data_IF_712121189865
#
_entry.id   IF_712121189865
#
_cell.length_a   1.000
_cell.length_b   1.000
_cell.length_c   1.000
_cell.angle_alpha   90.00
_cell.angle_beta   90.00
_cell.angle_gamma   90.00
#
_symmetry.space_group_name_H-M   'P 1'
#
loop_
_entity.id
_entity.type
_entity.pdbx_description
1 polymer ?
#
# COMPACT_ATOMS: atom_id res chain seq x y z
N UNK A 1 -1.10 15.62 1.09
CA UNK A 1 -0.42 14.68 1.42
C UNK A 1 -0.85 13.63 0.91
N UNK A 2 -0.74 12.10 0.17
CA UNK A 2 -1.01 11.12 -0.71
C UNK A 2 -1.09 10.45 0.41
N UNK A 3 -1.60 9.16 0.48
CA UNK A 3 -1.73 7.50 1.00
C UNK A 3 -2.09 6.86 0.22
N UNK A 4 -0.97 5.68 0.72
CA UNK A 4 -0.83 4.56 0.08
C UNK A 4 -0.80 3.08 0.39
N UNK A 5 -1.62 2.40 0.06
CA UNK A 5 -1.85 1.25 1.06
C UNK A 5 -1.44 0.19 0.20
N UNK A 6 -1.01 -1.34 0.65
CA UNK A 6 -0.40 -2.34 -0.23
C UNK A 6 -1.29 -3.77 1.19
N UNK A 7 -1.76 -4.38 0.32
CA UNK A 7 -2.27 -5.73 1.33
C UNK A 7 -1.71 -6.70 0.66
N UNK A 8 -0.61 -7.71 0.79
CA UNK A 8 -0.50 -8.97 0.87
C UNK A 8 -1.57 -9.84 0.80
N UNK A 9 -2.09 -10.68 0.24
CA UNK A 9 -3.05 -11.56 0.50
C UNK A 9 -2.45 -13.28 0.28
N UNK A 10 -2.67 -14.03 1.38
CA UNK A 10 -2.69 -15.29 1.54
C UNK A 10 -3.00 -16.30 -0.28
N UNK A 11 -3.89 -15.70 -0.73
CA UNK A 11 -3.82 -16.37 -2.34
C UNK A 11 -2.65 -16.08 -3.06
N UNK A 12 -2.52 -16.80 -3.61
CA UNK A 12 -1.06 -17.43 -4.70
C UNK A 12 -1.62 -17.53 -5.75
N UNK A 13 -0.77 -16.53 -6.93
CA UNK A 13 -1.47 -16.39 -8.38
C UNK A 13 -0.68 -17.78 -8.97
N UNK A 14 -0.90 -18.15 -10.02
CA UNK A 14 -0.51 -19.93 -11.11
C UNK A 14 1.20 -19.28 -10.99
N UNK A 15 2.02 -18.99 -10.48
CA UNK A 15 3.37 -18.77 -10.26
C UNK A 15 3.79 -18.92 -8.74
N UNK A 16 2.98 -19.40 -7.59
CA UNK A 16 2.83 -19.10 -6.45
C UNK A 16 3.29 -18.07 -5.50
N UNK A 17 3.09 -16.97 -6.02
CA UNK A 17 3.28 -15.52 -5.53
C UNK A 17 2.19 -15.29 -4.93
N UNK A 18 2.16 -14.87 -3.56
CA UNK A 18 1.21 -14.01 -3.27
C UNK A 18 0.56 -12.64 -3.98
N UNK A 19 -0.39 -12.60 -4.17
CA UNK A 19 -1.26 -11.60 -4.70
C UNK A 19 -1.52 -10.44 -3.87
N UNK A 20 -1.17 -9.31 -4.17
CA UNK A 20 -1.48 -7.65 -3.95
C UNK A 20 -2.56 -6.76 -4.34
N UNK A 21 -3.11 -6.09 -3.59
CA UNK A 21 -3.94 -4.73 -3.71
C UNK A 21 -3.74 -3.62 -3.14
N UNK A 22 -3.59 -2.82 -3.94
CA UNK A 22 -3.41 -1.43 -3.43
C UNK A 22 -4.18 -0.19 -3.53
N UNK A 23 -4.40 0.48 -2.77
CA UNK A 23 -4.96 1.79 -3.11
C UNK A 23 -3.78 2.75 -3.24
N UNK A 24 -3.84 3.43 -4.05
CA UNK A 24 -2.84 4.57 -4.29
C UNK A 24 -3.50 6.14 -4.65
N UNK A 25 -2.54 6.65 -3.76
CA UNK A 25 -3.08 8.46 -4.18
C UNK A 25 -4.17 9.06 -3.48
N UNK A 26 -4.84 7.72 -2.35
CA UNK A 26 -5.92 8.54 -1.64
C UNK A 26 -5.52 9.96 -0.80
N UNK A 27 -6.13 10.80 -0.84
CA UNK A 27 -6.04 12.01 -0.19
C UNK A 27 -6.84 12.61 1.50
N UNK A 28 -7.57 11.09 1.74
CA UNK A 28 -8.18 11.13 2.81
C UNK A 28 -8.06 9.70 3.59
N UNK A 29 -6.52 10.27 5.00
CA UNK A 29 -6.24 9.33 5.71
C UNK A 29 -7.70 8.56 7.06
N UNK A 30 -8.61 9.72 6.89
CA UNK A 30 -9.62 9.16 7.56
C UNK A 30 -10.57 8.01 6.73
N UNK A 31 -10.22 8.11 5.31
CA UNK A 31 -10.89 6.50 5.04
C UNK A 31 -10.27 5.88 4.83
N UNK A 32 -8.49 5.53 4.68
CA UNK A 32 -7.84 4.88 4.88
C UNK A 32 -7.94 4.07 6.62
N UNK A 33 -8.21 4.83 7.43
CA UNK A 33 -8.85 4.42 8.76
C UNK A 33 -9.50 3.61 8.83
N UNK A 34 -10.89 4.44 8.24
CA UNK A 34 -12.35 3.62 8.08
C UNK A 34 -12.47 2.55 7.64
N UNK A 35 -11.91 2.72 6.34
CA UNK A 35 -12.19 1.17 5.55
C UNK A 35 -10.89 0.02 5.76
N UNK A 36 -9.89 0.70 6.04
CA UNK A 36 -8.48 -0.41 6.39
C UNK A 36 -8.33 -0.57 7.82
N UNK A 37 -7.90 0.46 8.02
CA UNK A 37 -6.91 0.21 9.41
C UNK A 37 -7.84 -0.01 10.76
N UNK A 38 -8.81 0.52 10.85
CA UNK A 38 -9.71 0.04 12.02
C UNK A 38 -10.60 -1.37 11.59
N UNK A 39 -10.57 -1.57 10.65
CA UNK A 39 -11.30 -2.92 10.50
C UNK A 39 -10.28 -4.06 10.48
N UNK A 40 -9.06 -3.73 9.90
CA UNK A 40 -8.04 -4.28 9.97
C UNK A 40 -7.25 -4.94 11.66
N UNK A 41 -7.54 -4.25 12.41
CA UNK A 41 -7.13 -3.64 13.99
C UNK A 41 -8.06 -4.51 14.81
N UNK A 42 -9.46 -4.81 14.15
CA UNK A 42 -10.70 -5.66 14.78
C UNK A 42 -10.78 -6.73 14.11
N UNK A 43 -9.67 -7.14 13.17
CA UNK A 43 -9.87 -8.46 12.56
C UNK A 43 -11.25 -8.57 11.65
N UNK A 44 -11.37 -8.03 11.25
CA UNK A 44 -12.72 -7.73 10.40
C UNK A 44 -12.44 -7.58 8.97
N UNK A 45 -13.46 -7.47 7.85
CA UNK A 45 -12.42 -7.30 6.60
C UNK A 45 -12.52 -6.08 5.81
N UNK A 46 -11.73 -6.38 5.66
CA UNK A 46 -11.11 -4.43 4.78
C UNK A 46 -11.54 -4.28 3.41
N UNK A 47 -12.11 -2.30 2.82
CA UNK A 47 -12.20 -2.46 1.77
C UNK A 47 -11.00 -2.32 0.96
N UNK A 48 -10.67 -2.64 0.03
CA UNK A 48 -9.95 -1.89 -0.45
C UNK A 48 -10.26 -1.75 -2.45
N UNK A 49 -9.46 -1.45 -3.09
CA UNK A 49 -9.69 -1.64 -4.48
C UNK A 49 -11.07 -2.12 -5.16
N UNK A 50 -11.92 -1.60 -4.45
CA UNK A 50 -13.67 -1.85 -4.96
C UNK A 50 -13.84 -3.36 -4.33
N UNK A 51 -13.05 -3.72 -3.32
CA UNK A 51 -13.46 -5.40 -3.29
C UNK A 51 -13.32 -5.40 -1.99
N UNK A 52 -14.04 -6.18 -1.20
CA UNK A 52 -13.84 -6.89 0.45
C UNK A 52 -12.60 -8.06 0.50
N UNK A 53 -11.95 -8.02 1.43
CA UNK A 53 -11.00 -8.95 1.83
C UNK A 53 -11.46 -9.48 3.45
N UNK A 54 -11.13 -10.46 3.47
CA UNK A 54 -10.91 -10.75 5.17
C UNK A 54 -9.70 -11.02 5.80
N UNK A 55 -9.85 -10.62 6.86
CA UNK A 55 -8.66 -10.46 7.78
C UNK A 55 -7.58 -12.00 7.64
N UNK A 56 -8.58 -12.94 8.10
CA UNK A 56 -7.74 -14.40 7.47
C UNK A 56 -6.67 -14.17 6.16
N UNK A 57 -7.38 -13.58 5.44
CA UNK A 57 -6.69 -13.61 4.18
C UNK A 57 -5.43 -12.69 3.82
N UNK A 58 -5.21 -11.85 4.86
CA UNK A 58 -4.21 -11.14 4.72
C UNK A 58 -2.75 -11.49 5.57
N UNK A 59 -1.89 -11.40 4.63
CA UNK A 59 -0.45 -11.49 4.98
C UNK A 59 0.28 -10.21 5.84
N UNK A 60 -0.16 -8.94 4.84
CA UNK A 60 1.09 -8.28 5.26
C UNK A 60 0.18 -7.18 4.78
N UNK A 61 -0.20 -6.31 5.80
CA UNK A 61 -0.46 -4.39 6.14
C UNK A 61 0.37 -3.54 5.63
N UNK A 62 1.06 -2.53 4.68
CA UNK A 62 1.51 -1.30 4.75
C UNK A 62 0.73 -0.33 4.01
N UNK A 63 1.09 0.84 4.91
CA UNK A 63 0.84 2.11 4.51
C UNK A 63 1.36 2.89 4.62
N UNK A 64 1.83 3.94 3.29
CA UNK A 64 2.63 5.31 3.07
C UNK A 64 2.06 6.12 3.27
N UNK A 65 2.77 6.84 3.59
CA UNK A 65 2.60 8.84 3.16
C UNK A 65 3.24 9.19 2.48
N UNK A 66 2.96 10.10 1.35
CA UNK A 66 3.88 11.07 0.37
C UNK A 66 3.64 12.15 0.31
N UNK A 67 4.16 13.28 -0.06
CA UNK A 67 4.17 14.63 -0.34
C UNK A 67 3.23 14.77 -1.71
N UNK A 68 3.74 13.96 -2.88
CA UNK A 68 3.79 13.68 -4.23
C UNK A 68 2.82 12.64 -4.58
N UNK A 69 2.07 12.63 -5.94
CA UNK A 69 1.25 11.26 -6.45
C UNK A 69 2.11 9.93 -6.66
N UNK A 70 1.54 9.15 -6.97
CA UNK A 70 2.36 7.80 -7.20
C UNK A 70 2.81 8.67 -8.67
N UNK A 71 2.14 9.36 -9.68
CA UNK A 71 2.65 9.52 -11.22
C UNK A 71 3.48 10.49 -10.54
N UNK A 72 3.56 11.06 -10.25
CA UNK A 72 4.78 12.42 -9.66
C UNK A 72 6.18 11.29 -9.00
N UNK A 73 5.88 10.55 -8.35
CA UNK A 73 6.94 9.74 -8.04
C UNK A 73 7.48 8.97 -8.93
N UNK A 74 6.91 8.39 -9.82
CA UNK A 74 7.42 7.67 -11.04
C UNK A 74 8.11 8.44 -12.05
N UNK A 75 7.30 9.50 -12.06
CA UNK A 75 8.49 10.41 -13.22
C UNK A 75 9.27 10.74 -12.37
N UNK A 76 9.75 10.80 -11.35
CA UNK A 76 10.73 11.36 -10.72
C UNK A 76 11.78 10.30 -10.55
N UNK A 77 11.35 8.82 -10.13
CA UNK A 77 12.11 7.59 -10.47
C UNK A 77 12.55 7.58 -11.79
N UNK A 78 11.99 7.39 -12.55
CA UNK A 78 12.11 6.86 -14.10
C UNK A 78 12.91 8.36 -14.94
N UNK A 79 12.86 9.57 -14.19
CA UNK A 79 14.20 10.38 -14.82
C UNK A 79 15.32 9.93 -14.16
N UNK A 80 15.90 8.95 -13.35
CA UNK A 80 16.39 8.66 -12.74
C UNK A 80 17.22 6.89 -13.53
N UNK A 81 16.31 6.42 -13.87
CA UNK A 81 15.94 4.96 -14.72
C UNK A 81 16.14 4.81 -15.97
N UNK A 82 16.68 3.91 -16.81
CA UNK A 82 16.30 4.13 -18.11
C UNK A 82 14.75 3.63 -18.53
N UNK A 83 14.14 3.94 -19.63
CA UNK A 83 12.88 4.24 -19.98
C UNK A 83 11.85 3.43 -20.25
N UNK A 84 12.36 1.75 -19.87
CA UNK A 84 11.71 0.68 -20.19
C UNK A 84 11.23 -0.31 -18.55
N UNK A 85 11.41 0.79 -17.71
CA UNK A 85 11.43 -0.40 -16.12
C UNK A 85 9.62 0.40 -15.80
N UNK A 86 8.70 -0.44 -15.65
CA UNK A 86 7.65 -0.43 -14.88
C UNK A 86 7.69 -0.45 -13.27
N UNK A 87 7.76 0.90 -12.86
CA UNK A 87 8.34 0.99 -11.75
C UNK A 87 6.70 0.07 -10.70
N UNK A 88 6.96 -1.17 -10.72
CA UNK A 88 5.71 -1.42 -9.69
C UNK A 88 6.29 -1.42 -8.40
N UNK A 89 5.56 -1.08 -7.28
CA UNK A 89 5.70 -1.16 -5.87
C UNK A 89 6.02 -1.99 -5.00
N UNK A 90 7.23 -2.75 -5.81
CA UNK A 90 7.49 -4.32 -5.39
C UNK A 90 8.70 -4.38 -4.01
N UNK A 91 8.72 -5.25 -3.00
CA UNK A 91 9.53 -5.55 -1.85
C UNK A 91 10.35 -4.71 -1.71
N UNK A 92 11.69 -4.85 -2.89
CA UNK A 92 12.47 -4.42 -2.31
C UNK A 92 13.13 -2.56 -3.01
N UNK A 93 12.21 -2.29 -3.66
CA UNK A 93 12.13 -0.84 -4.11
C UNK A 93 11.77 0.23 -3.19
N UNK A 94 11.05 -0.22 -1.97
CA UNK A 94 10.35 0.20 -0.69
C UNK A 94 11.42 0.61 0.27
N UNK A 95 12.57 -0.20 0.57
CA UNK A 95 13.69 0.18 1.33
C UNK A 95 14.12 1.53 1.08
N UNK A 96 13.68 2.35 -0.13
CA UNK A 96 14.25 3.44 -0.68
C UNK A 96 13.17 4.42 0.42
N UNK A 97 13.96 4.97 1.99
CA UNK A 97 12.93 5.96 2.43
C UNK A 97 12.66 7.29 2.08
N UNK A 98 13.42 7.74 0.59
CA UNK A 98 13.64 9.05 -0.50
C UNK A 98 12.40 9.67 -0.42
N UNK A 99 10.85 8.66 -0.47
CA UNK A 99 10.26 9.35 -0.88
C UNK A 99 8.37 8.82 -0.43
N UNK A 100 8.96 8.35 -0.08
CA UNK A 100 7.30 7.45 1.04
C UNK A 100 7.88 7.41 2.44
N UNK A 101 6.62 7.67 3.93
CA UNK A 101 7.06 7.41 5.22
C UNK A 101 6.07 6.83 5.14
N UNK A 102 6.64 5.22 5.54
CA UNK A 102 6.17 4.31 6.08
C UNK A 102 5.19 4.22 7.60
N UNK A 103 3.94 4.51 7.61
CA UNK A 103 3.09 4.69 8.55
C UNK A 103 2.28 4.14 9.41
N UNK A 104 2.65 2.71 8.65
CA UNK A 104 1.53 1.63 9.00
C UNK A 104 1.80 1.21 10.58
N UNK A 105 3.04 1.48 11.44
CA UNK A 105 3.21 0.68 13.12
C UNK A 105 2.71 2.35 13.49
N UNK A 106 2.78 3.03 13.59
CA UNK A 106 2.07 4.96 13.99
C UNK A 106 0.51 4.30 13.69
N UNK A 107 -0.22 3.74 12.71
CA UNK A 107 -1.64 4.03 12.82
C UNK A 107 -2.62 2.64 13.21
N UNK A 108 -1.34 1.28 13.39
CA UNK A 108 -2.26 0.65 14.15
C UNK A 108 -1.59 0.72 15.54
N UNK A 109 -1.03 1.41 16.05
CA UNK A 109 -0.69 1.00 17.34
C UNK A 109 -0.72 2.55 18.31
N UNK A 110 -1.06 3.23 17.60
CA UNK A 110 -1.17 5.07 18.08
C UNK A 110 -2.71 4.96 17.76
N UNK A 111 -3.63 6.07 18.42
CA UNK A 111 -5.13 5.97 18.14
C UNK A 111 -4.69 7.81 18.43
#
# INVERSE_FOLDING_TARGET
>A
MFYHVLIETSEKNKKGTYTNCYELDSRSLDDIKKYIVNPYKKEEKVYIDGRYIAYSNIRQLKVFQSESSTESLREKAQSKISKNILLIYTRNNMLNENHMKDITKELLFND
#
